data_IF_613592121111
#
_entry.id   IF_613592121111
#
_cell.length_a   1.000
_cell.length_b   1.000
_cell.length_c   1.000
_cell.angle_alpha   90.00
_cell.angle_beta   90.00
_cell.angle_gamma   90.00
#
_symmetry.space_group_name_H-M   'P 1'
#
loop_
_entity.id
_entity.type
_entity.pdbx_description
1 polymer ?
#
# COMPACT_ATOMS: atom_id res chain seq x y z
N UNK A 1 -25.79 -48.77 -3.53
CA UNK A 1 -25.11 -48.15 -2.39
C UNK A 1 -24.88 -46.68 -2.15
N UNK A 2 -25.85 -46.17 -1.35
CA UNK A 2 -25.71 -44.47 -1.13
C UNK A 2 -24.62 -44.17 -0.78
N UNK A 3 -23.45 -43.06 -1.63
CA UNK A 3 -22.49 -42.16 -0.67
C UNK A 3 -22.86 -41.50 0.36
N UNK A 4 -22.77 -42.03 1.52
CA UNK A 4 -23.02 -40.95 2.50
C UNK A 4 -21.77 -39.95 3.01
N UNK A 5 -21.99 -38.74 2.03
CA UNK A 5 -21.15 -37.48 2.29
C UNK A 5 -21.33 -37.53 3.48
N UNK A 6 -20.19 -37.89 4.26
CA UNK A 6 -19.94 -37.31 5.95
C UNK A 6 -19.41 -35.76 5.86
N UNK A 7 -20.38 -35.32 6.23
CA UNK A 7 -20.19 -33.76 6.26
C UNK A 7 -19.44 -33.88 7.80
N UNK A 8 -18.17 -33.50 7.44
CA UNK A 8 -17.57 -33.51 8.91
C UNK A 8 -17.68 -32.01 9.27
N UNK A 9 -18.77 -32.24 10.76
CA UNK A 9 -19.13 -31.26 11.65
C UNK A 9 -17.53 -30.25 11.90
N UNK A 10 -17.14 -29.35 11.04
CA UNK A 10 -16.07 -28.45 11.06
C UNK A 10 -16.31 -27.69 12.84
N UNK A 11 -15.69 -28.07 13.99
CA UNK A 11 -16.39 -27.53 14.89
C UNK A 11 -16.23 -25.80 15.20
N UNK A 12 -17.08 -25.43 15.73
CA UNK A 12 -17.12 -24.01 15.53
C UNK A 12 -15.71 -23.09 15.81
N UNK A 13 -15.66 -22.16 14.72
CA UNK A 13 -14.31 -21.58 15.29
C UNK A 13 -14.16 -21.08 16.73
N UNK A 14 -13.25 -20.97 16.95
CA UNK A 14 -12.79 -20.20 18.63
C UNK A 14 -11.55 -19.54 18.17
N UNK A 15 -10.94 -18.97 19.26
CA UNK A 15 -9.41 -18.07 19.32
C UNK A 15 -8.32 -18.53 19.69
N UNK A 16 -8.49 -20.06 19.77
CA UNK A 16 -7.79 -21.19 19.55
C UNK A 16 -7.04 -21.51 18.25
N UNK A 17 -8.27 -21.59 17.90
CA UNK A 17 -8.11 -22.08 16.32
C UNK A 17 -7.54 -20.76 15.16
N UNK A 18 -8.40 -19.45 15.32
CA UNK A 18 -8.04 -18.12 15.20
C UNK A 18 -6.48 -17.54 15.31
N UNK A 19 -6.19 -17.99 16.06
CA UNK A 19 -4.55 -18.10 16.71
C UNK A 19 -3.72 -18.83 15.74
N UNK A 20 -3.98 -20.05 15.40
CA UNK A 20 -3.56 -21.20 14.72
C UNK A 20 -3.71 -20.97 13.37
N UNK A 21 -4.54 -20.45 12.76
CA UNK A 21 -4.87 -20.13 11.16
C UNK A 21 -3.35 -18.88 10.99
N UNK A 22 -3.66 -18.50 11.65
CA UNK A 22 -2.75 -16.87 11.53
C UNK A 22 -1.34 -17.38 11.82
N UNK A 23 -0.85 -17.78 12.87
CA UNK A 23 0.40 -18.28 12.90
C UNK A 23 0.70 -19.21 11.91
N UNK A 24 0.36 -20.01 11.52
CA UNK A 24 0.37 -20.76 9.81
C UNK A 24 0.35 -19.63 8.95
N UNK A 25 -0.02 -18.96 8.80
CA UNK A 25 -0.34 -17.68 7.15
C UNK A 25 0.75 -17.18 7.76
N UNK A 26 1.19 -16.77 8.77
CA UNK A 26 2.47 -15.90 8.66
C UNK A 26 3.62 -16.41 8.56
N UNK A 27 3.78 -17.69 9.63
CA UNK A 27 5.17 -18.51 8.96
C UNK A 27 4.88 -19.09 7.76
N UNK A 28 4.19 -19.79 6.88
CA UNK A 28 4.45 -20.24 5.65
C UNK A 28 4.86 -19.41 4.91
N UNK A 29 4.36 -18.01 5.18
CA UNK A 29 4.57 -16.54 3.59
C UNK A 29 5.50 -16.14 4.33
N UNK A 30 6.63 -16.31 5.43
CA UNK A 30 7.84 -15.81 5.74
C UNK A 30 8.70 -15.27 4.76
N UNK A 31 9.04 -16.53 3.67
CA UNK A 31 10.01 -15.99 2.93
C UNK A 31 9.98 -15.63 1.67
N UNK A 32 8.58 -14.96 1.83
CA UNK A 32 7.83 -13.50 0.73
C UNK A 32 8.73 -12.21 1.73
N UNK A 33 7.18 -12.52 2.58
CA UNK A 33 7.08 -10.91 3.28
C UNK A 33 8.14 -10.48 3.86
N UNK A 34 9.51 -11.14 4.42
CA UNK A 34 10.04 -10.98 4.66
C UNK A 34 10.82 -9.62 3.25
N UNK A 35 10.64 -9.61 2.37
CA UNK A 35 10.94 -9.47 1.16
C UNK A 35 10.90 -8.12 0.83
N UNK A 36 9.39 -7.84 1.65
CA UNK A 36 9.08 -6.23 1.42
C UNK A 36 9.41 -5.57 2.55
N UNK A 37 10.77 -5.79 3.12
CA UNK A 37 11.47 -4.44 4.13
C UNK A 37 12.14 -3.69 3.15
N UNK A 38 11.71 -2.48 3.22
CA UNK A 38 12.31 -1.37 2.47
C UNK A 38 13.45 -0.57 3.58
N UNK A 39 14.35 0.43 3.15
CA UNK A 39 14.89 1.14 2.74
C UNK A 39 14.96 2.61 3.76
N UNK A 40 15.47 3.17 4.42
CA UNK A 40 14.93 4.71 4.48
C UNK A 40 15.55 5.40 3.75
N UNK A 41 16.99 4.65 3.25
CA UNK A 41 17.60 5.28 1.82
C UNK A 41 16.20 5.60 0.25
N UNK A 42 15.56 4.83 0.50
CA UNK A 42 14.51 4.55 -0.49
C UNK A 42 13.62 5.47 -0.67
N UNK A 43 13.21 5.98 0.65
CA UNK A 43 12.34 6.36 0.85
C UNK A 43 11.62 7.67 -0.32
N UNK A 44 12.01 8.17 -0.56
CA UNK A 44 12.11 9.65 -1.86
C UNK A 44 11.11 8.27 -2.88
N UNK A 45 11.62 7.29 -3.11
CA UNK A 45 10.93 6.26 -4.07
C UNK A 45 10.36 5.49 -3.61
N UNK A 46 10.12 5.30 -2.58
CA UNK A 46 8.69 4.57 -1.70
C UNK A 46 7.74 5.55 -1.61
N UNK A 47 7.82 6.55 -1.69
CA UNK A 47 6.24 7.47 -1.76
C UNK A 47 5.27 7.22 -2.82
N UNK A 48 6.30 7.21 -4.02
CA UNK A 48 5.70 7.39 -5.11
C UNK A 48 5.46 5.56 -5.26
N UNK A 49 6.38 4.60 -5.44
CA UNK A 49 5.89 3.52 -5.36
C UNK A 49 4.77 2.67 -5.06
N UNK A 50 4.74 3.03 -3.44
CA UNK A 50 3.79 2.69 -2.37
C UNK A 50 2.36 4.10 -2.52
N UNK A 51 2.83 4.77 -2.48
CA UNK A 51 1.66 6.20 -2.35
C UNK A 51 0.89 5.61 -3.65
N UNK A 52 1.26 5.52 -5.10
CA UNK A 52 0.23 5.18 -5.97
C UNK A 52 -0.43 4.03 -6.24
N UNK A 53 0.52 3.12 -5.45
CA UNK A 53 0.19 1.42 -5.88
C UNK A 53 -1.19 1.27 -5.28
N UNK A 54 -2.51 1.49 -5.55
CA UNK A 54 -3.55 1.53 -4.90
C UNK A 54 -4.82 1.32 -5.60
N UNK A 55 -5.85 1.50 -5.22
CA UNK A 55 -7.53 1.26 -6.17
C UNK A 55 -7.42 0.55 -7.76
N UNK A 56 -6.54 -0.89 -7.71
CA UNK A 56 -6.25 -1.55 -8.88
C UNK A 56 -5.28 -0.84 -10.10
N UNK A 57 -4.38 0.02 -9.37
CA UNK A 57 -3.23 0.75 -10.18
C UNK A 57 -1.96 -0.19 -9.90
N UNK A 58 -1.93 -1.17 -11.04
CA UNK A 58 -0.71 -1.49 -10.96
C UNK A 58 0.53 -1.00 -10.80
N UNK A 59 1.14 0.27 -10.38
CA UNK A 59 1.86 0.93 -10.87
C UNK A 59 3.01 0.46 -10.35
N UNK A 60 3.44 -0.41 -10.03
CA UNK A 60 5.11 -1.48 -10.18
C UNK A 60 5.19 -1.83 -11.83
N UNK A 61 4.04 -1.48 -12.39
CA UNK A 61 4.19 -2.32 -13.94
C UNK A 61 4.44 -0.82 -14.60
N UNK A 62 4.32 0.43 -14.16
CA UNK A 62 4.61 1.88 -14.94
C UNK A 62 5.87 2.19 -14.27
N UNK A 63 6.91 1.84 -13.33
CA UNK A 63 8.05 2.34 -13.06
C UNK A 63 8.63 1.69 -13.75
N UNK A 64 9.42 0.13 -14.43
CA UNK A 64 10.44 0.15 -15.50
C UNK A 64 10.58 1.31 -16.51
N UNK A 65 9.18 1.58 -16.92
CA UNK A 65 9.03 2.63 -18.40
C UNK A 65 9.22 4.36 -17.86
N UNK A 66 8.80 4.76 -16.02
CA UNK A 66 9.62 5.73 -16.12
C UNK A 66 11.15 5.38 -15.50
N UNK A 67 11.82 4.25 -14.68
CA UNK A 67 12.83 4.50 -15.23
C UNK A 67 13.60 4.60 -16.67
N UNK A 68 13.10 3.53 -17.23
CA UNK A 68 13.80 3.75 -18.70
C UNK A 68 13.76 4.94 -19.65
N UNK A 69 12.99 6.13 -19.10
CA UNK A 69 12.84 7.41 -19.23
C UNK A 69 13.13 8.27 -18.72
N UNK A 70 13.89 7.73 -17.40
CA UNK A 70 15.24 8.66 -16.72
C UNK A 70 14.08 9.50 -16.14
N UNK A 71 12.94 9.45 -15.53
CA UNK A 71 11.49 10.55 -15.12
C UNK A 71 11.34 9.84 -13.64
N UNK A 72 12.01 8.71 -13.09
CA UNK A 72 11.54 8.22 -11.89
C UNK A 72 11.65 8.70 -10.57
N UNK A 73 11.96 10.46 -10.81
CA UNK A 73 12.27 10.31 -9.14
C UNK A 73 11.41 11.48 -8.76
N UNK A 74 11.01 12.16 -7.40
CA UNK A 74 10.22 13.65 -7.06
C UNK A 74 10.44 14.42 -8.06
N UNK A 75 11.80 15.17 -8.39
CA UNK A 75 12.47 15.83 -8.75
C UNK A 75 12.11 16.36 -10.39
N UNK A 76 11.85 14.93 -11.03
CA UNK A 76 11.51 14.88 -12.62
C UNK A 76 9.90 14.61 -12.85
N UNK A 77 9.23 13.85 -12.44
CA UNK A 77 7.94 13.69 -11.93
C UNK A 77 7.20 15.50 -11.34
N UNK A 78 7.91 15.85 -10.71
CA UNK A 78 7.30 17.29 -10.28
C UNK A 78 7.19 18.15 -11.15
N UNK A 79 8.76 17.83 -12.52
CA UNK A 79 8.91 18.81 -13.01
C UNK A 79 7.90 19.12 -14.38
N UNK A 80 7.17 17.66 -14.24
CA UNK A 80 5.96 17.36 -15.48
C UNK A 80 4.57 19.06 -15.26
N UNK A 81 4.86 19.44 -13.75
CA UNK A 81 3.52 20.19 -13.42
C UNK A 81 4.62 21.78 -13.26
N UNK A 82 5.74 21.62 -13.62
CA UNK A 82 6.33 23.00 -13.43
C UNK A 82 6.02 24.58 -14.01
N UNK A 83 5.00 24.40 -15.24
CA UNK A 83 4.40 25.39 -16.23
C UNK A 83 3.13 25.36 -15.26
N UNK A 84 2.47 24.32 -14.82
CA UNK A 84 0.82 24.21 -14.42
C UNK A 84 0.67 25.45 -13.33
N UNK A 85 -0.39 26.55 -13.54
CA UNK A 85 -0.65 27.33 -12.33
C UNK A 85 -2.25 27.15 -12.33
N UNK A 86 -2.95 26.00 -12.92
CA UNK A 86 -4.24 26.02 -12.85
C UNK A 86 -5.01 25.61 -11.17
N UNK A 87 -5.72 24.77 -11.47
CA UNK A 87 -6.56 23.84 -10.29
C UNK A 87 -5.82 22.46 -9.95
N UNK A 88 -6.00 22.24 -8.73
CA UNK A 88 -4.55 21.12 -8.41
C UNK A 88 -5.83 19.69 -8.23
N UNK A 89 -6.77 20.23 -8.27
CA UNK A 89 -8.36 19.39 -8.31
C UNK A 89 -8.30 18.45 -9.52
N UNK A 90 -8.27 16.80 -9.44
CA UNK A 90 -8.83 16.38 -10.71
C UNK A 90 -9.96 16.46 -11.77
N UNK A 91 -9.35 16.75 -12.88
CA UNK A 91 -10.93 17.00 -13.42
C UNK A 91 -10.48 16.02 -15.18
N UNK A 92 -11.55 15.16 -15.13
CA UNK A 92 -11.76 14.04 -16.00
C UNK A 92 -11.52 14.53 -17.56
N UNK A 93 -12.04 15.43 -17.92
CA UNK A 93 -12.45 16.07 -18.99
C UNK A 93 -10.85 17.14 -19.49
N UNK A 94 -10.43 16.87 -18.52
CA UNK A 94 -8.92 17.91 -18.65
C UNK A 94 -7.35 16.84 -18.74
N UNK A 95 -7.52 15.67 -17.96
CA UNK A 95 -6.30 14.52 -17.50
C UNK A 95 -7.02 13.54 -17.56
N UNK A 96 -8.06 13.04 -18.02
CA UNK A 96 -8.72 11.56 -17.77
C UNK A 96 -8.41 10.65 -19.75
N UNK A 97 -7.69 10.95 -19.79
CA UNK A 97 -7.06 10.20 -21.15
C UNK A 97 -6.14 10.68 -22.04
N UNK A 98 -5.38 9.98 -23.23
CA UNK A 98 -4.56 10.95 -23.62
C UNK A 98 -4.48 11.46 -24.96
N UNK A 99 -6.04 11.73 -24.78
CA UNK A 99 -6.60 12.47 -26.23
C UNK A 99 -7.72 13.62 -24.98
N UNK A 100 -6.88 14.10 -23.85
CA UNK A 100 -6.84 14.57 -22.75
C UNK A 100 -6.34 15.91 -23.18
N UNK A 101 -6.77 17.34 -22.99
CA UNK A 101 -5.76 18.51 -23.09
C UNK A 101 -4.68 18.51 -22.24
N UNK A 102 -4.52 17.99 -21.20
CA UNK A 102 -2.96 17.79 -20.75
C UNK A 102 -2.23 16.81 -21.12
N UNK A 103 -3.00 15.79 -21.96
CA UNK A 103 -1.63 14.69 -22.60
C UNK A 103 -1.33 15.28 -23.60
N UNK A 104 -2.49 16.01 -24.34
CA UNK A 104 -2.24 16.23 -25.81
C UNK A 104 -0.90 17.43 -25.85
N UNK A 105 -0.98 17.96 -24.95
CA UNK A 105 0.17 19.26 -24.22
C UNK A 105 1.18 18.65 -23.83
N UNK A 106 1.00 17.66 -23.20
CA UNK A 106 2.52 16.96 -22.76
C UNK A 106 3.72 16.03 -23.94
N UNK A 107 2.51 15.73 -25.29
CA UNK A 107 2.70 15.09 -26.45
C UNK A 107 3.33 16.32 -27.13
N UNK A 108 2.92 16.98 -27.29
CA UNK A 108 3.73 18.24 -27.89
C UNK A 108 4.46 19.27 -27.46
N UNK A 109 5.27 18.80 -26.36
CA UNK A 109 6.72 19.13 -25.34
C UNK A 109 5.93 20.28 -24.85
N UNK A 110 4.68 20.90 -24.69
CA UNK A 110 4.70 22.27 -23.82
C UNK A 110 4.90 22.11 -22.48
N UNK A 111 4.81 21.02 -21.80
CA UNK A 111 5.92 20.70 -20.40
C UNK A 111 6.99 20.09 -20.53
N UNK A 112 8.16 20.33 -21.82
CA UNK A 112 9.15 20.06 -21.79
C UNK A 112 9.56 18.89 -22.07
N UNK A 113 10.34 18.44 -22.16
CA UNK A 113 10.97 17.33 -22.45
C UNK A 113 10.70 15.79 -21.39
N UNK A 114 10.59 16.48 -20.01
CA UNK A 114 10.28 15.55 -18.96
C UNK A 114 8.71 15.17 -19.34
N UNK A 115 8.27 16.20 -19.44
CA UNK A 115 6.41 16.23 -19.86
C UNK A 115 6.39 15.11 -20.81
N UNK A 116 7.11 15.36 -21.93
CA UNK A 116 6.93 14.48 -23.28
C UNK A 116 7.46 13.06 -22.70
N UNK A 117 8.39 12.86 -21.58
CA UNK A 117 8.68 11.47 -21.54
C UNK A 117 7.65 10.91 -20.83
N UNK A 118 7.16 11.62 -20.07
CA UNK A 118 5.71 11.17 -18.98
C UNK A 118 4.88 10.88 -19.91
N UNK A 119 4.37 11.16 -21.27
CA UNK A 119 3.45 10.99 -22.16
C UNK A 119 4.09 9.60 -22.70
N UNK A 120 4.81 9.71 -23.18
CA UNK A 120 5.69 8.46 -23.96
C UNK A 120 5.80 7.07 -23.10
N UNK A 121 5.32 6.98 -21.94
CA UNK A 121 6.03 5.79 -21.10
C UNK A 121 4.42 5.53 -20.50
N UNK A 122 3.21 6.78 -20.36
CA UNK A 122 2.41 6.31 -20.49
C UNK A 122 1.22 5.49 -21.74
N UNK A 123 1.82 5.69 -22.93
CA UNK A 123 1.50 5.52 -24.54
C UNK A 123 1.99 4.06 -24.08
N UNK A 124 3.25 4.12 -23.64
CA UNK A 124 4.05 2.51 -23.98
C UNK A 124 2.65 1.26 -22.93
N UNK A 125 2.75 2.33 -21.84
CA UNK A 125 1.92 1.48 -20.66
C UNK A 125 0.95 0.31 -21.06
N UNK A 126 -0.13 1.57 -22.26
CA UNK A 126 -1.37 1.45 -21.93
C UNK A 126 -1.30 0.34 -23.69
N UNK A 127 -0.36 0.79 -24.48
CA UNK A 127 -0.31 0.03 -25.69
C UNK A 127 0.14 -1.72 -25.52
N UNK A 128 1.33 -1.82 -24.42
CA UNK A 128 1.32 -3.38 -24.26
C UNK A 128 0.61 -3.91 -23.18
N UNK A 129 -0.77 -2.88 -22.96
CA UNK A 129 -2.38 -3.63 -22.03
C UNK A 129 -0.55 -4.42 -20.32
N UNK A 130 0.05 -3.37 -20.27
CA UNK A 130 0.81 -3.60 -19.09
C UNK A 130 -0.78 -3.51 -17.73
N UNK A 131 -0.96 -2.83 -17.72
CA UNK A 131 -2.48 -2.80 -16.60
C UNK A 131 -3.48 -2.44 -17.34
N UNK A 132 -4.14 -2.52 -16.24
CA UNK A 132 -5.82 -2.28 -16.25
C UNK A 132 -6.39 -0.76 -16.04
N UNK A 133 -6.00 -0.05 -16.72
CA UNK A 133 -6.55 1.67 -16.66
C UNK A 133 -7.85 1.80 -16.10
N UNK A 134 -8.01 1.97 -15.28
CA UNK A 134 -9.88 2.57 -15.16
C UNK A 134 -10.01 4.34 -15.08
N UNK A 135 -11.31 4.38 -14.21
CA UNK A 135 -10.91 5.93 -13.91
C UNK A 135 -10.21 6.35 -12.65
N UNK A 136 -9.84 5.12 -11.96
CA UNK A 136 -8.77 5.70 -10.71
C UNK A 136 -7.12 5.54 -10.95
N UNK A 137 -7.09 4.85 -12.33
CA UNK A 137 -5.64 4.96 -12.88
C UNK A 137 -4.96 6.68 -13.31
N UNK A 138 -5.68 7.40 -14.12
CA UNK A 138 -5.83 9.03 -14.83
C UNK A 138 -5.77 9.71 -13.24
N UNK A 139 -6.80 9.25 -12.49
CA UNK A 139 -6.52 10.47 -11.18
C UNK A 139 -5.73 9.88 -10.34
N UNK A 140 -4.86 9.14 -10.32
CA UNK A 140 -3.62 8.82 -8.99
C UNK A 140 -2.51 8.76 -9.90
N UNK A 141 -2.40 9.24 -11.25
CA UNK A 141 -1.41 9.70 -11.96
C UNK A 141 -1.51 11.12 -11.68
N UNK A 142 -2.62 11.70 -12.06
CA UNK A 142 -2.64 13.11 -11.62
C UNK A 142 -2.23 13.97 -9.70
N UNK A 143 -2.77 12.92 -9.11
CA UNK A 143 -2.32 13.06 -8.13
C UNK A 143 -0.72 12.98 -7.80
N UNK A 144 -0.05 11.75 -8.06
CA UNK A 144 1.37 11.58 -7.85
C UNK A 144 2.08 12.91 -8.86
N UNK A 145 1.18 13.32 -10.07
CA UNK A 145 1.92 14.86 -10.21
C UNK A 145 1.96 15.98 -9.64
N UNK A 146 0.92 15.97 -8.75
CA UNK A 146 0.52 16.84 -8.12
C UNK A 146 1.61 16.91 -6.81
N UNK A 147 1.65 15.64 -6.66
CA UNK A 147 2.36 15.66 -4.73
C UNK A 147 3.64 15.72 -5.09
N UNK A 148 4.12 15.07 -6.02
CA UNK A 148 5.74 14.73 -6.32
C UNK A 148 6.29 16.67 -6.71
N UNK A 149 5.25 17.33 -7.61
CA UNK A 149 5.25 18.83 -7.90
C UNK A 149 5.29 19.86 -6.48
N UNK A 150 4.76 19.27 -5.64
CA UNK A 150 4.66 20.04 -4.07
C UNK A 150 5.85 19.29 -3.36
N UNK A 151 6.07 18.21 -3.45
CA UNK A 151 7.80 17.72 -2.81
C UNK A 151 9.19 18.96 -3.38
N UNK A 152 8.85 18.90 -4.65
CA UNK A 152 9.87 19.63 -5.17
C UNK A 152 9.90 21.04 -4.99
N UNK A 153 8.77 21.65 -5.03
CA UNK A 153 8.87 23.28 -4.19
C UNK A 153 8.96 23.61 -3.16
N UNK A 154 8.26 22.58 -2.18
CA UNK A 154 8.37 22.57 -0.78
C UNK A 154 9.75 22.07 0.14
N UNK A 155 9.99 21.36 -0.78
CA UNK A 155 11.13 20.34 0.19
C UNK A 155 12.52 19.67 -0.27
N UNK A 156 12.96 20.38 -1.35
CA UNK A 156 14.04 20.28 -2.18
C UNK A 156 13.89 18.40 -2.73
N UNK A 157 12.18 18.49 -3.49
CA UNK A 157 12.02 17.17 -3.92
C UNK A 157 12.50 15.75 -3.30
N UNK A 158 12.53 16.11 -1.82
CA UNK A 158 12.26 15.13 -0.86
C UNK A 158 11.50 14.60 0.13
N UNK A 159 10.85 13.27 -0.09
CA UNK A 159 10.04 13.14 1.12
C UNK A 159 10.41 12.95 2.13
N UNK A 160 12.30 12.72 2.78
CA UNK A 160 12.62 12.41 3.79
C UNK A 160 12.81 14.22 4.50
N UNK A 161 13.16 15.04 3.31
CA UNK A 161 13.11 16.99 4.03
C UNK A 161 11.79 16.75 4.40
N UNK A 162 10.80 16.43 3.86
CA UNK A 162 9.30 16.81 4.29
C UNK A 162 8.79 15.65 5.23
N UNK A 163 9.10 14.82 5.77
CA UNK A 163 9.12 14.03 7.51
C UNK A 163 9.65 15.02 7.98
N UNK A 164 11.01 15.48 7.87
CA UNK A 164 11.94 15.83 9.17
C UNK A 164 11.58 17.28 9.53
N UNK A 165 10.65 18.19 7.77
CA UNK A 165 10.16 19.40 8.45
C UNK A 165 8.67 19.17 9.23
N UNK A 166 7.79 18.11 8.88
CA UNK A 166 6.90 17.39 9.90
C UNK A 166 6.79 17.47 11.44
N UNK A 167 8.14 16.61 11.47
CA UNK A 167 8.66 16.02 12.92
C UNK A 167 9.17 17.48 13.93
N UNK A 168 9.72 18.56 12.63
CA UNK A 168 10.54 19.72 13.67
C UNK A 168 9.15 20.43 13.75
N UNK A 169 7.95 20.67 13.20
CA UNK A 169 7.13 21.17 14.02
C UNK A 169 6.27 20.74 14.93
N UNK A 170 6.02 19.25 14.53
CA UNK A 170 5.67 18.39 16.11
C UNK A 170 6.45 18.93 17.25
N UNK A 171 7.49 18.98 17.08
CA UNK A 171 8.63 19.08 18.76
C UNK A 171 8.46 20.73 18.91
N UNK A 172 8.70 21.55 18.02
CA UNK A 172 8.84 22.97 17.98
C UNK A 172 9.94 23.37 18.05
N UNK A 173 10.73 22.54 16.85
CA UNK A 173 12.33 23.06 16.66
C UNK A 173 12.55 23.39 15.34
N UNK A 174 13.72 23.85 14.85
CA UNK A 174 13.50 24.68 13.78
C UNK A 174 14.44 23.29 12.36
N UNK A 175 14.90 22.21 13.03
CA UNK A 175 15.46 20.93 12.67
C UNK A 175 15.21 19.50 13.18
N UNK A 176 15.05 18.57 12.43
CA UNK A 176 15.00 17.20 13.21
C UNK A 176 16.06 16.08 12.77
N UNK A 177 17.33 15.58 13.41
CA UNK A 177 17.71 14.43 12.59
C UNK A 177 16.81 12.96 12.18
N UNK A 178 17.19 12.49 11.11
CA UNK A 178 16.15 11.38 11.29
C UNK A 178 16.23 10.62 11.86
N UNK A 179 17.68 10.32 12.89
CA UNK A 179 17.27 8.96 13.80
C UNK A 179 16.24 9.47 14.62
N UNK A 180 15.55 10.51 14.86
CA UNK A 180 14.59 11.05 15.56
C UNK A 180 13.19 10.58 15.62
N UNK A 181 13.25 10.04 13.76
CA UNK A 181 12.31 9.60 13.02
C UNK A 181 11.84 8.23 13.24
N UNK A 182 13.44 7.22 13.26
CA UNK A 182 13.38 6.05 12.92
C UNK A 182 13.33 5.23 14.06
N UNK A 183 13.80 6.29 15.54
CA UNK A 183 13.78 5.46 17.11
C UNK A 183 12.40 6.15 17.75
N UNK A 184 11.19 6.64 17.26
CA UNK A 184 10.14 7.42 17.12
C UNK A 184 9.40 6.09 17.63
N UNK A 185 9.01 6.05 19.16
CA UNK A 185 8.23 4.69 19.42
C UNK A 185 6.81 5.10 18.97
N UNK A 186 6.22 3.84 19.11
CA UNK A 186 4.97 3.75 18.86
C UNK A 186 3.99 4.99 19.18
N UNK A 187 4.28 5.31 20.45
CA UNK A 187 2.69 6.13 21.32
C UNK A 187 3.41 7.71 20.42
N UNK A 188 4.43 7.62 20.48
CA UNK A 188 5.29 9.22 20.07
C UNK A 188 5.00 9.45 18.36
N UNK A 189 4.82 7.75 17.45
CA UNK A 189 4.25 8.10 16.03
C UNK A 189 2.71 8.73 15.96
N UNK A 190 1.72 8.12 17.13
CA UNK A 190 0.32 8.48 17.09
C UNK A 190 0.00 9.17 17.43
N UNK A 191 0.94 9.89 18.41
CA UNK A 191 0.64 11.25 18.60
C UNK A 191 1.33 12.21 18.17
N UNK A 192 2.16 11.83 17.31
CA UNK A 192 2.47 12.48 16.24
C UNK A 192 1.40 12.90 14.50
N UNK A 193 1.08 11.61 14.39
CA UNK A 193 0.11 11.89 13.51
C UNK A 193 -1.10 11.84 13.99
N UNK A 194 -2.07 12.18 14.97
CA UNK A 194 -3.17 13.16 15.25
C UNK A 194 -2.78 14.32 15.45
N UNK A 195 -1.50 15.04 15.85
CA UNK A 195 -1.69 16.19 15.86
C UNK A 195 -0.99 17.17 14.34
N UNK A 196 -0.24 16.30 13.71
CA UNK A 196 0.49 17.24 12.52
C UNK A 196 -0.31 16.37 11.38
N UNK A 197 -1.57 14.94 11.15
CA UNK A 197 -1.47 14.81 10.20
C UNK A 197 -0.89 15.11 8.83
N UNK A 198 0.33 14.37 8.53
CA UNK A 198 0.97 14.59 7.46
C UNK A 198 0.32 14.64 6.01
N UNK A 199 -0.38 13.37 5.49
CA UNK A 199 -0.70 12.98 4.88
C UNK A 199 -1.75 13.81 4.04
N UNK A 200 -2.27 15.21 5.23
CA UNK A 200 -3.10 16.42 4.37
C UNK A 200 -2.57 16.97 3.06
N UNK A 201 -1.34 17.28 2.98
CA UNK A 201 -0.64 18.07 2.36
C UNK A 201 -0.22 16.96 0.60
N UNK A 202 -0.14 15.61 1.02
CA UNK A 202 0.20 14.52 -0.18
C UNK A 202 -1.05 14.27 -0.68
N UNK A 203 -1.20 14.91 -1.89
CA UNK A 203 -2.52 14.29 -3.13
C UNK A 203 -2.26 13.21 -3.37
N UNK A 204 -3.66 12.41 -2.94
CA UNK A 204 -3.76 10.90 -3.36
C UNK A 204 -3.57 9.92 -2.16
N UNK A 205 -2.32 10.60 -0.65
CA UNK A 205 -1.86 9.51 -0.25
C UNK A 205 -2.97 9.81 1.19
N UNK A 206 -3.47 9.04 1.55
CA UNK A 206 -4.48 9.12 2.85
C UNK A 206 -3.69 8.53 3.95
N UNK A 207 -4.38 8.64 5.11
CA UNK A 207 -3.48 8.19 6.39
C UNK A 207 -3.17 6.94 5.92
N UNK A 208 -4.22 5.83 5.99
CA UNK A 208 -3.50 4.45 5.40
C UNK A 208 -2.54 4.16 4.48
N UNK A 209 -2.71 4.92 3.65
CA UNK A 209 -1.47 4.60 2.54
C UNK A 209 -0.21 5.34 3.13
N UNK A 210 0.10 6.06 4.13
CA UNK A 210 0.95 7.08 4.51
C UNK A 210 1.87 6.23 5.76
N UNK A 211 1.00 5.26 6.80
CA UNK A 211 0.84 4.56 7.20
C UNK A 211 1.92 3.44 6.45
N UNK A 212 0.99 2.57 5.45
CA UNK A 212 1.75 1.64 4.51
C UNK A 212 3.02 2.51 4.03
N UNK A 213 3.46 2.96 3.44
CA UNK A 213 4.96 3.74 2.74
C UNK A 213 5.59 3.42 3.72
N UNK A 214 5.84 3.94 5.07
CA UNK A 214 6.86 3.72 6.36
C UNK A 214 6.38 2.49 7.40
N UNK A 215 5.30 1.32 6.96
CA UNK A 215 4.93 0.38 7.69
C UNK A 215 5.83 -0.71 7.75
N UNK A 216 6.92 -0.51 6.38
CA UNK A 216 8.06 -1.36 6.11
C UNK A 216 9.04 -0.71 6.15
N UNK A 217 9.66 0.18 6.73
CA UNK A 217 11.11 0.49 6.81
C UNK A 217 11.59 -0.26 8.34
N UNK A 218 12.56 -1.36 7.71
CA UNK A 218 13.09 -1.76 8.93
C UNK A 218 14.00 -1.45 9.76
N UNK A 219 14.55 0.20 9.81
CA UNK A 219 14.81 0.93 10.54
C UNK A 219 14.41 1.69 11.65
N UNK A 220 12.28 1.60 11.49
CA UNK A 220 11.98 2.22 12.21
C UNK A 220 10.69 1.78 12.64
N UNK A 221 11.59 0.74 13.92
CA UNK A 221 10.78 -0.53 14.27
C UNK A 221 9.85 0.08 15.24
N UNK A 222 9.95 1.38 16.23
CA UNK A 222 8.11 2.13 16.64
C UNK A 222 7.08 2.23 15.65
N UNK A 223 7.77 2.50 14.26
CA UNK A 223 6.22 2.92 12.92
C UNK A 223 6.31 1.47 12.81
N UNK A 224 6.91 0.22 12.32
CA UNK A 224 6.91 -0.75 11.17
C UNK A 224 5.57 -1.74 11.90
N UNK A 225 6.40 -2.11 13.49
CA UNK A 225 5.60 -3.12 14.20
C UNK A 225 4.31 -2.71 14.63
N UNK A 226 3.75 -1.74 14.90
CA UNK A 226 2.10 -1.45 14.88
C UNK A 226 1.38 -1.18 13.59
N UNK A 227 1.71 -1.15 12.74
CA UNK A 227 1.13 -0.50 11.36
C UNK A 227 0.65 -1.82 11.00
N UNK A 228 -1.03 -1.44 10.38
CA UNK A 228 -1.59 -2.64 10.24
C UNK A 228 -2.70 -2.20 8.66
N UNK A 229 -2.75 -2.43 7.72
CA UNK A 229 -3.86 -1.81 6.55
C UNK A 229 -4.50 -2.83 6.45
N UNK A 230 -5.70 -2.63 6.93
CA UNK A 230 -7.08 -3.33 6.90
C UNK A 230 -7.68 -3.11 5.27
N UNK A 231 -6.72 -4.04 4.00
CA UNK A 231 -7.43 -4.06 2.81
C UNK A 231 -8.34 -5.06 2.44
N UNK A 232 -8.85 -5.12 0.85
CA UNK A 232 -9.93 -6.06 0.67
C UNK A 232 -9.16 -7.42 1.11
N UNK A 233 -7.60 -7.90 0.97
CA UNK A 233 -7.47 -9.08 0.80
C UNK A 233 -7.25 -9.33 2.32
N UNK A 234 -7.32 -8.49 3.21
CA UNK A 234 -7.52 -8.63 4.89
C UNK A 234 -8.47 -8.91 5.08
N UNK A 235 -9.62 -8.52 5.15
CA UNK A 235 -11.19 -8.84 4.80
C UNK A 235 -11.45 -9.70 4.36
N UNK A 236 -11.22 -10.13 3.04
CA UNK A 236 -11.46 -11.17 2.50
C UNK A 236 -11.11 -12.91 3.20
N UNK A 237 -9.91 -12.64 3.82
CA UNK A 237 -8.94 -13.90 4.69
C UNK A 237 -9.94 -13.79 5.77
N UNK A 238 -10.14 -12.74 6.40
CA UNK A 238 -11.01 -12.97 8.09
C UNK A 238 -12.59 -13.41 7.24
N UNK A 239 -13.02 -13.44 6.50
CA UNK A 239 -14.39 -13.88 6.07
C UNK A 239 -14.69 -15.20 5.82
N UNK A 240 -13.38 -15.46 4.77
CA UNK A 240 -12.87 -16.97 3.80
C UNK A 240 -12.92 -17.85 5.02
N UNK A 241 -12.16 -17.11 6.27
CA UNK A 241 -11.83 -18.26 7.24
C UNK A 241 -12.94 -18.53 8.38
N UNK A 242 -13.68 -17.54 8.22
CA UNK A 242 -14.81 -17.52 9.68
C UNK A 242 -14.36 -16.45 11.10
N UNK A 243 -13.41 -16.02 10.73
CA UNK A 243 -12.31 -15.03 11.60
C UNK A 243 -13.46 -13.88 12.21
N UNK A 244 -13.71 -13.37 10.68
CA UNK A 244 -14.58 -12.13 11.24
C UNK A 244 -16.07 -12.49 12.21
N UNK A 245 -16.19 -13.84 12.64
CA UNK A 245 -17.66 -14.14 13.57
C UNK A 245 -16.63 -13.78 14.94
N UNK A 246 -15.50 -13.72 15.31
CA UNK A 246 -15.01 -13.63 16.69
C UNK A 246 -14.52 -12.02 16.56
N UNK A 247 -14.62 -11.07 15.53
CA UNK A 247 -14.32 -10.20 15.61
C UNK A 247 -15.97 -8.82 15.69
N UNK A 248 -16.12 -8.21 16.48
CA UNK A 248 -17.73 -7.33 16.95
C UNK A 248 -18.22 -6.82 15.61
N UNK A 249 -17.02 -5.66 14.89
CA UNK A 249 -17.45 -4.97 13.42
C UNK A 249 -15.93 -5.27 12.85
N UNK A 250 -16.36 -5.66 11.26
CA UNK A 250 -14.74 -5.53 10.63
C UNK A 250 -14.16 -3.96 9.81
N UNK A 251 -13.58 -3.32 11.15
CA UNK A 251 -12.84 -2.25 11.03
C UNK A 251 -11.86 -2.18 11.67
N UNK A 252 -10.75 -1.45 11.47
CA UNK A 252 -9.01 -1.20 11.47
C UNK A 252 -9.42 -1.35 12.62
N UNK A 253 -9.61 -1.12 14.05
CA UNK A 253 -9.70 -0.54 15.41
C UNK A 253 -9.60 -2.10 16.07
N UNK A 254 -10.93 -2.60 15.72
CA UNK A 254 -11.63 -4.24 16.26
C UNK A 254 -10.97 -5.35 15.48
N UNK A 255 -10.28 -4.80 14.52
CA UNK A 255 -9.33 -6.14 13.78
C UNK A 255 -7.57 -5.66 14.76
N UNK A 256 -7.27 -4.52 15.08
CA UNK A 256 -6.16 -4.75 15.77
C UNK A 256 -6.27 -4.88 16.72
N UNK A 257 -7.39 -4.91 17.74
CA UNK A 257 -7.31 -4.99 18.99
C UNK A 257 -7.76 -7.07 19.16
N UNK A 258 -8.69 -7.14 18.64
CA UNK A 258 -8.55 -8.97 17.89
C UNK A 258 -6.95 -9.19 18.08
N UNK A 259 -6.57 -9.09 17.02
CA UNK A 259 -5.02 -9.35 16.57
C UNK A 259 -4.09 -9.32 17.77
N UNK A 260 -3.94 -8.28 18.30
CA UNK A 260 -3.95 -8.00 19.68
C UNK A 260 -3.88 -9.25 21.22
N UNK A 261 -4.99 -9.21 20.91
CA UNK A 261 -5.96 -10.41 22.14
C UNK A 261 -5.09 -11.78 22.33
N UNK A 262 -4.84 -12.28 20.58
CA UNK A 262 -3.96 -13.56 20.53
C UNK A 262 -2.97 -13.64 20.95
N UNK A 263 -2.32 -12.61 21.42
CA UNK A 263 -1.10 -12.96 21.93
C UNK A 263 -0.17 -13.44 21.51
N UNK A 264 0.33 -13.13 20.16
CA UNK A 264 1.42 -14.21 19.58
C UNK A 264 2.48 -13.49 19.30
N UNK A 265 3.53 -14.41 18.89
CA UNK A 265 5.28 -13.88 18.50
C UNK A 265 5.34 -13.06 17.49
N UNK A 266 3.93 -12.78 16.73
CA UNK A 266 4.64 -11.87 15.66
C UNK A 266 3.78 -10.43 16.03
N UNK A 267 4.56 -9.26 15.33
CA UNK A 267 4.20 -8.35 15.43
C UNK A 267 2.43 -8.06 14.30
N UNK A 268 2.19 -6.90 14.71
CA UNK A 268 0.86 -6.53 13.66
C UNK A 268 1.18 -6.00 12.12
N UNK A 269 1.90 -5.56 11.99
CA UNK A 269 2.64 -5.67 10.19
C UNK A 269 3.21 -7.14 10.25
N UNK A 270 3.84 -7.39 11.03
CA UNK A 270 4.35 -9.21 10.35
C UNK A 270 2.86 -10.07 9.92
N UNK A 271 1.63 -9.92 10.47
CA UNK A 271 0.46 -10.25 10.65
C UNK A 271 -0.01 -10.14 9.54
N UNK A 272 0.15 -8.76 9.05
CA UNK A 272 -0.68 -7.86 7.98
C UNK A 272 -0.17 -8.15 6.69
N UNK A 273 1.65 -8.38 6.37
CA UNK A 273 2.30 -9.01 5.38
C UNK A 273 1.54 -10.50 5.74
N UNK A 274 1.90 -10.81 6.51
CA UNK A 274 1.50 -12.55 6.32
C UNK A 274 0.24 -12.99 5.71
N UNK A 275 -0.82 -12.27 6.34
CA UNK A 275 -2.44 -12.48 5.37
C UNK A 275 -2.34 -12.36 3.86
N UNK A 276 -1.55 -10.61 3.77
CA UNK A 276 -1.43 -10.32 2.51
C UNK A 276 -1.19 -10.69 1.68
N UNK A 277 -0.15 -11.79 1.45
CA UNK A 277 0.85 -12.57 0.63
C UNK A 277 0.19 -13.89 0.80
N UNK A 278 -0.55 -14.54 1.62
CA UNK A 278 -1.34 -15.42 1.34
C UNK A 278 -2.66 -15.41 0.26
N UNK A 279 -3.38 -14.02 0.54
CA UNK A 279 -4.44 -13.68 0.12
C UNK A 279 -4.39 -12.82 -1.20
N UNK A 280 -3.22 -12.48 -1.70
CA UNK A 280 -2.95 -11.87 -2.54
C UNK A 280 -2.83 -12.40 -3.79
N UNK A 281 -3.73 -11.36 -4.96
CA UNK A 281 -3.22 -12.26 -6.81
C UNK A 281 -2.01 -12.42 -7.02
N UNK A 282 -1.30 -11.13 -6.57
CA UNK A 282 0.28 -11.45 -7.47
C UNK A 282 0.81 -12.30 -6.63
N UNK A 283 0.39 -12.98 -5.54
CA UNK A 283 1.87 -14.30 -5.04
C UNK A 283 0.01 -15.35 -5.12
N UNK A 284 -0.56 -15.45 -5.86
CA UNK A 284 -1.68 -16.50 -5.65
C UNK A 284 -0.86 -18.18 -6.70
N UNK A 285 0.19 -17.90 -7.07
CA UNK A 285 0.33 -18.80 -7.84
C UNK A 285 1.75 -20.06 -6.51
N UNK A 286 2.15 -18.96 -5.40
CA UNK A 286 3.13 -19.75 -4.69
C UNK A 286 2.20 -19.83 -3.31
N UNK A 287 0.95 -18.52 -3.00
CA UNK A 287 0.33 -18.78 -1.60
C UNK A 287 -1.08 -18.71 -1.63
N UNK A 288 -1.79 -18.64 -2.66
CA UNK A 288 -3.39 -18.47 -2.92
C UNK A 288 -4.49 -19.36 -2.44
N UNK A 289 -3.97 -19.62 -1.27
CA UNK A 289 -4.74 -20.91 -0.45
C UNK A 289 -6.15 -20.35 0.00
N UNK A 290 -6.30 -19.15 0.14
CA UNK A 290 -7.67 -18.21 0.39
C UNK A 290 -8.48 -18.12 -1.22
N UNK A 291 -7.79 -18.54 -2.74
CA UNK A 291 -8.50 -17.96 -3.28
C UNK A 291 -9.03 -19.16 -4.58
N UNK A 292 -8.45 -20.24 -4.09
CA UNK A 292 -8.76 -21.85 -5.21
C UNK A 292 -9.05 -22.46 -4.03
N UNK A 293 -10.38 -23.62 -4.59
CA UNK A 293 -10.69 -24.17 -3.96
C UNK A 293 -9.94 -25.42 -3.98
N UNK A 294 -9.13 -25.49 -5.01
CA UNK A 294 -8.06 -27.08 -4.82
C UNK A 294 -7.18 -26.87 -3.87
N UNK A 295 -6.42 -25.44 -3.99
CA UNK A 295 -5.66 -24.78 -3.20
C UNK A 295 -5.90 -24.84 -1.47
N UNK A 296 -7.32 -24.63 -1.04
CA UNK A 296 -8.06 -24.35 -0.21
C UNK A 296 -8.24 -25.74 0.68
N UNK A 297 -8.23 -27.00 -0.37
CA UNK A 297 -8.49 -28.57 0.22
C UNK A 297 -6.97 -28.87 0.35
N UNK A 298 -5.90 -28.31 -0.32
CA UNK A 298 -4.41 -28.75 0.85
C UNK A 298 -4.27 -27.87 1.48
N UNK A 299 -4.85 -26.89 1.87
CA UNK A 299 -4.29 -26.57 3.10
C UNK A 299 -4.03 -26.55 3.90
N UNK A 300 -2.96 -26.75 4.63
CA UNK A 300 -2.66 -27.48 6.26
C UNK A 300 -3.65 -26.73 7.64
N UNK A 301 -4.52 -25.85 7.59
CA UNK A 301 -5.25 -25.14 8.41
C UNK A 301 -6.69 -25.18 7.98
N UNK A 302 -7.10 -25.93 6.73
CA UNK A 302 -8.29 -26.06 5.80
C UNK A 302 -9.34 -26.75 7.36
N UNK A 303 -8.77 -27.50 7.75
CA UNK A 303 -9.97 -28.46 8.56
C UNK A 303 -10.27 -27.77 10.00
N UNK A 304 -9.71 -26.51 10.36
CA UNK A 304 -10.13 -25.53 11.70
C UNK A 304 -10.61 -24.97 10.87
N UNK A 305 -10.72 -24.17 9.20
CA UNK A 305 -11.17 -23.01 9.22
C UNK A 305 -12.83 -23.23 8.47
N UNK A 306 -13.60 -22.15 8.68
CA UNK A 306 -15.22 -22.62 8.05
C UNK A 306 -15.00 -22.81 6.34
N UNK A 307 -14.33 -22.29 5.57
CA UNK A 307 -13.49 -22.45 4.07
C UNK A 307 -14.96 -21.79 3.53
N UNK A 308 -15.33 -20.53 3.39
CA UNK A 308 -15.95 -19.89 3.21
C UNK A 308 -15.31 -19.04 1.46
N UNK A 309 -15.28 -19.75 0.57
CA UNK A 309 -14.02 -19.81 -0.53
C UNK A 309 -15.54 -19.48 -1.51
N UNK A 310 -15.70 -18.85 -2.21
CA UNK A 310 -16.65 -18.74 -3.17
C UNK A 310 -16.26 -19.27 -4.22
#
# INVERSE_FOLDING_TARGET
MQNVIVKEKVGILDIKKAKKIISYVVQVTEPRWRKYDECWADIDELIIRRGYEQGGFEFFKLVPLLKKSQIYTIDRLGSVMGNYKSEKKYQRDYAGGLESTFYTDLKQSRYGQVGNAFYLSIEEFLNTKAGKPGSRFWSLLWQMLICTHYLKENYNSSFSNYLRKKFSQYKGTNDVLESYILECSKEGWEDFKLQVKPWNELYGIGENVFDFILGDLKEADGITTASFKLDVNNIYFFQATGIDKLIKEINREEVINFINSLDMKYSLREVNKGIYTYCSLTESYNYGFCRSREKCIICPVSNICEKQIG
#
